data_IF_956994990155
#
_entry.id   IF_956994990155
#
_cell.length_a   1.000
_cell.length_b   1.000
_cell.length_c   1.000
_cell.angle_alpha   90.00
_cell.angle_beta   90.00
_cell.angle_gamma   90.00
#
_symmetry.space_group_name_H-M   'P 1'
#
loop_
_entity.id
_entity.type
_entity.pdbx_description
1 polymer ?
#
# COMPACT_ATOMS: atom_id res chain seq x y z
N UNK A 1 -6.04 -35.58 6.40
CA UNK A 1 -5.65 -34.24 6.46
C UNK A 1 -6.21 -33.76 8.13
N UNK A 2 -4.75 -34.41 9.23
CA UNK A 2 -5.21 -33.99 10.64
C UNK A 2 -5.49 -32.22 10.34
N UNK A 3 -6.43 -31.73 10.24
CA UNK A 3 -6.74 -30.00 10.51
C UNK A 3 -6.12 -30.18 12.46
N UNK A 4 -4.95 -29.24 12.25
CA UNK A 4 -5.13 -28.88 13.66
C UNK A 4 -5.74 -27.82 14.12
N UNK A 5 -6.49 -27.86 15.30
CA UNK A 5 -7.27 -27.19 15.53
C UNK A 5 -6.63 -25.71 16.20
N UNK A 6 -6.62 -24.52 15.69
CA UNK A 6 -6.04 -23.33 15.81
C UNK A 6 -6.74 -22.62 17.63
N UNK A 7 -5.75 -23.54 18.17
CA UNK A 7 -6.03 -22.97 19.62
C UNK A 7 -6.13 -22.11 20.04
N UNK A 8 -6.72 -21.02 19.99
CA UNK A 8 -6.85 -19.80 20.40
C UNK A 8 -6.88 -19.53 21.95
N UNK A 9 -5.85 -19.24 22.25
CA UNK A 9 -5.23 -19.43 23.51
C UNK A 9 -5.51 -17.89 24.10
N UNK A 10 -5.92 -17.48 25.21
CA UNK A 10 -6.46 -15.96 25.71
C UNK A 10 -4.95 -15.10 25.64
N UNK A 11 -4.68 -14.65 24.96
CA UNK A 11 -3.10 -13.70 24.77
C UNK A 11 -3.01 -13.41 26.63
N UNK A 12 -1.45 -13.34 26.58
CA UNK A 12 -1.00 -13.10 28.30
C UNK A 12 -0.10 -12.03 28.05
N UNK A 13 0.26 -11.34 28.50
CA UNK A 13 1.97 -10.81 28.87
C UNK A 13 2.91 -11.54 29.07
N UNK A 14 3.76 -11.32 28.64
CA UNK A 14 5.35 -12.05 28.54
C UNK A 14 5.74 -11.39 29.89
N UNK A 15 6.35 -12.21 30.82
CA UNK A 15 7.08 -11.83 32.02
C UNK A 15 8.63 -11.52 31.02
N UNK A 16 9.19 -10.80 31.05
CA UNK A 16 10.72 -10.01 30.35
C UNK A 16 10.79 -10.88 28.94
N UNK A 17 9.68 -10.57 28.48
CA UNK A 17 10.00 -11.69 26.80
C UNK A 17 9.46 -12.90 26.84
N UNK A 18 9.69 -13.81 27.70
CA UNK A 18 9.98 -15.24 28.13
C UNK A 18 8.51 -15.86 27.71
N UNK A 19 8.51 -16.92 26.88
CA UNK A 19 7.63 -17.23 26.50
C UNK A 19 6.86 -18.33 27.49
N UNK A 20 7.87 -18.61 27.82
CA UNK A 20 7.66 -19.42 29.48
C UNK A 20 7.08 -19.08 30.38
N UNK A 21 7.47 -17.92 30.41
CA UNK A 21 6.97 -16.74 32.08
C UNK A 21 5.69 -16.01 31.58
N UNK A 22 4.36 -16.59 31.85
CA UNK A 22 3.20 -16.18 31.56
C UNK A 22 2.85 -14.83 32.83
N UNK A 23 2.32 -13.84 32.57
CA UNK A 23 1.89 -12.95 33.29
C UNK A 23 0.53 -12.35 33.50
N UNK A 24 -0.18 -11.46 33.47
CA UNK A 24 -1.23 -11.53 33.22
C UNK A 24 -1.95 -11.54 31.51
N UNK A 25 -3.45 -12.06 32.21
CA UNK A 25 -4.17 -11.94 30.96
C UNK A 25 -4.44 -11.15 30.18
N UNK A 26 -4.98 -11.05 29.07
CA UNK A 26 -4.58 -9.55 28.47
C UNK A 26 -6.09 -9.66 27.61
N UNK A 27 -6.90 -8.71 27.69
CA UNK A 27 -8.28 -8.80 26.35
C UNK A 27 -7.70 -7.60 24.97
N UNK A 28 -7.94 -7.99 24.28
CA UNK A 28 -8.42 -7.20 22.75
C UNK A 28 -7.66 -5.72 23.14
N UNK A 29 -7.68 -5.16 22.18
CA UNK A 29 -7.55 -3.40 22.14
C UNK A 29 -6.96 -2.78 21.20
N UNK A 30 -6.94 -1.44 21.39
CA UNK A 30 -6.79 -0.50 20.57
C UNK A 30 -5.97 0.47 21.02
N UNK A 31 -5.09 1.26 20.20
CA UNK A 31 -4.11 2.31 20.57
C UNK A 31 -4.74 3.19 21.45
N UNK A 32 -5.07 3.75 22.50
CA UNK A 32 -5.63 4.85 23.05
C UNK A 32 -5.45 6.18 22.68
N UNK A 33 -4.23 6.43 21.77
CA UNK A 33 -3.83 7.83 21.76
C UNK A 33 -5.09 7.89 20.21
N UNK A 34 -5.23 6.86 19.37
CA UNK A 34 -6.13 7.32 18.39
C UNK A 34 -7.45 6.65 18.70
N UNK A 35 -8.11 6.61 19.71
CA UNK A 35 -9.42 6.60 20.39
C UNK A 35 -9.78 7.62 20.77
N UNK A 36 -11.00 7.87 20.07
CA UNK A 36 -11.98 8.84 20.81
C UNK A 36 -13.16 7.95 21.66
N UNK A 37 -13.22 6.70 21.82
CA UNK A 37 -14.28 5.82 22.19
C UNK A 37 -13.33 4.95 22.76
N UNK A 38 -14.26 3.83 23.67
CA UNK A 38 -13.87 2.94 24.50
C UNK A 38 -13.57 1.70 23.79
N UNK A 39 -12.70 1.07 23.61
CA UNK A 39 -11.94 -0.43 22.43
C UNK A 39 -13.43 -1.24 22.31
N UNK A 40 -14.18 -1.02 23.13
CA UNK A 40 -15.55 -1.96 23.37
C UNK A 40 -16.35 -1.80 22.04
N UNK A 41 -16.29 -0.69 21.47
CA UNK A 41 -16.87 0.55 20.87
C UNK A 41 -16.80 -0.31 19.44
N UNK A 42 -15.60 -0.68 18.88
CA UNK A 42 -15.14 -1.71 17.88
C UNK A 42 -15.15 -3.22 17.95
N UNK A 43 -15.18 -3.45 19.19
CA UNK A 43 -14.76 -5.07 20.05
C UNK A 43 -16.31 -5.92 20.00
N UNK A 44 -17.74 -5.53 19.59
CA UNK A 44 -18.63 -5.76 19.80
C UNK A 44 -18.95 -7.23 19.18
N UNK A 45 -17.44 -8.33 18.17
CA UNK A 45 -17.64 -8.75 17.50
C UNK A 45 -16.79 -10.00 17.92
N UNK A 46 -17.43 -10.86 18.83
CA UNK A 46 -16.67 -12.00 19.19
C UNK A 46 -16.10 -12.77 18.71
N UNK A 47 -16.57 -13.32 17.70
CA UNK A 47 -15.80 -14.30 16.68
C UNK A 47 -14.76 -13.24 15.32
N UNK A 48 -15.14 -11.78 15.35
CA UNK A 48 -14.67 -11.46 14.26
C UNK A 48 -13.41 -10.61 14.35
N UNK A 49 -12.37 -10.58 15.17
CA UNK A 49 -11.43 -9.74 15.72
C UNK A 49 -10.63 -8.66 14.36
N UNK A 50 -10.66 -9.58 13.37
CA UNK A 50 -9.79 -8.87 12.10
C UNK A 50 -11.40 -7.49 11.60
N UNK A 51 -12.37 -7.79 11.94
CA UNK A 51 -13.31 -7.08 11.20
C UNK A 51 -13.30 -5.67 12.03
N UNK A 52 -13.26 -6.45 13.78
CA UNK A 52 -13.10 -4.85 14.81
C UNK A 52 -11.38 -4.21 14.38
N UNK A 53 -10.78 -4.86 13.78
CA UNK A 53 -9.61 -3.28 13.67
C UNK A 53 -9.58 -3.33 12.68
N UNK A 54 -10.60 -3.83 11.51
CA UNK A 54 -10.81 -3.04 9.84
C UNK A 54 -11.38 -1.96 10.42
N UNK A 55 -12.37 -1.81 11.09
CA UNK A 55 -13.61 -1.19 11.44
C UNK A 55 -12.57 -0.01 12.24
N UNK A 56 -12.28 0.13 13.71
CA UNK A 56 -11.14 1.00 13.80
C UNK A 56 -9.93 1.77 13.31
N UNK A 57 -9.40 0.55 12.29
CA UNK A 57 -8.56 1.16 11.35
C UNK A 57 -9.11 2.48 10.41
N UNK A 58 -10.69 2.15 9.69
CA UNK A 58 -11.34 3.11 8.99
C UNK A 58 -12.37 4.13 9.17
N UNK A 59 -12.10 3.91 11.37
CA UNK A 59 -13.26 5.16 11.52
C UNK A 59 -12.32 6.08 11.81
N UNK A 60 -12.75 6.88 10.99
CA UNK A 60 -12.08 8.65 10.45
C UNK A 60 -12.51 9.50 11.68
N UNK A 61 -13.69 9.16 12.52
CA UNK A 61 -14.46 9.92 13.42
C UNK A 61 -13.77 9.86 14.75
N UNK A 62 -14.09 8.56 15.18
CA UNK A 62 -13.41 7.99 16.56
C UNK A 62 -12.37 7.16 16.73
N UNK A 63 -11.75 6.45 15.40
CA UNK A 63 -10.44 5.76 15.26
C UNK A 63 -9.11 5.88 14.57
N UNK A 64 -8.57 5.35 13.95
CA UNK A 64 -7.44 5.58 13.25
C UNK A 64 -8.16 6.11 11.84
N UNK A 65 -8.55 6.35 11.21
CA UNK A 65 -8.87 6.25 9.88
C UNK A 65 -8.22 7.61 9.18
N UNK A 66 -7.96 8.78 10.12
CA UNK A 66 -7.56 9.97 9.62
C UNK A 66 -5.87 9.72 9.79
N UNK A 67 -5.54 9.01 10.10
CA UNK A 67 -4.14 8.43 9.76
C UNK A 67 -3.70 7.48 8.91
N UNK A 68 -4.50 6.16 9.28
CA UNK A 68 -4.44 5.64 7.68
C UNK A 68 -5.04 5.96 6.23
N UNK A 69 -5.92 6.65 6.30
CA UNK A 69 -6.29 7.83 4.93
C UNK A 69 -4.58 8.68 4.38
N UNK A 70 -3.67 9.19 5.92
CA UNK A 70 -2.42 9.83 5.02
C UNK A 70 -1.23 8.70 4.99
N UNK A 71 -1.56 7.79 5.38
CA UNK A 71 -0.62 6.71 5.20
C UNK A 71 -0.73 6.24 3.47
N UNK A 72 -1.65 5.80 3.36
CA UNK A 72 -2.03 5.19 2.08
C UNK A 72 -1.87 6.27 0.76
N UNK A 73 -2.26 7.62 1.11
CA UNK A 73 -2.13 8.83 -0.25
C UNK A 73 -0.91 8.34 -0.08
N UNK A 74 -0.24 9.07 0.76
CA UNK A 74 1.87 8.80 0.99
C UNK A 74 2.54 8.22 0.27
N UNK A 75 1.60 6.69 0.42
CA UNK A 75 2.11 5.22 -0.09
C UNK A 75 1.70 5.64 -1.92
N UNK A 76 0.09 5.58 -2.28
CA UNK A 76 0.04 6.21 -3.28
C UNK A 76 0.77 7.52 -4.62
N UNK A 77 1.16 8.73 -3.91
CA UNK A 77 1.50 9.52 -4.30
C UNK A 77 3.54 8.81 -4.26
N UNK A 78 3.71 8.12 -3.61
CA UNK A 78 5.22 7.46 -3.34
C UNK A 78 5.48 7.03 -5.17
N UNK A 79 4.14 5.80 -5.22
CA UNK A 79 4.04 5.57 -6.85
C UNK A 79 4.02 5.99 -7.44
N UNK A 80 3.34 7.24 -8.02
CA UNK A 80 3.56 8.01 -8.78
C UNK A 80 4.71 9.01 -9.21
N UNK A 81 4.73 9.54 -8.00
CA UNK A 81 6.16 10.46 -8.18
C UNK A 81 7.94 10.46 -7.71
N UNK A 82 7.82 8.50 -7.04
CA UNK A 82 8.97 8.20 -6.68
C UNK A 82 9.70 8.47 -5.56
N UNK A 83 8.81 9.53 -4.69
CA UNK A 83 8.85 10.21 -3.36
C UNK A 83 7.93 10.48 -2.64
N UNK A 84 7.58 9.86 -1.36
CA UNK A 84 6.09 10.29 -0.41
C UNK A 84 6.02 12.12 -0.57
N UNK A 85 5.10 12.07 -0.38
CA UNK A 85 4.64 13.67 0.58
C UNK A 85 5.55 13.53 1.89
N UNK A 86 5.28 12.59 2.31
CA UNK A 86 6.48 12.11 3.62
C UNK A 86 7.31 11.31 3.42
N UNK A 87 8.57 11.61 3.30
CA UNK A 87 9.96 10.84 2.56
C UNK A 87 9.72 9.67 3.58
N UNK A 88 9.32 9.52 4.66
CA UNK A 88 9.58 8.07 5.62
C UNK A 88 8.24 7.48 5.56
N UNK A 89 7.94 7.01 4.55
CA UNK A 89 6.75 5.61 4.05
C UNK A 89 6.44 5.24 5.26
N UNK A 90 7.09 4.08 6.16
CA UNK A 90 6.88 3.38 7.13
C UNK A 90 6.86 4.54 8.60
N UNK A 91 7.54 5.93 8.23
CA UNK A 91 7.43 6.16 9.49
C UNK A 91 6.73 7.89 10.04
N UNK A 92 5.59 8.31 10.15
CA UNK A 92 4.64 8.99 10.47
C UNK A 92 4.44 10.08 12.00
N UNK A 93 5.90 9.17 12.94
CA UNK A 93 5.82 9.28 14.08
C UNK A 93 6.83 10.48 14.41
N UNK A 94 7.26 10.90 15.81
CA UNK A 94 7.81 12.03 15.81
C UNK A 94 9.37 11.94 14.93
N UNK A 95 9.97 10.94 14.97
CA UNK A 95 11.23 10.57 14.40
C UNK A 95 10.75 10.53 12.54
N UNK A 96 9.69 10.40 12.04
CA UNK A 96 9.36 10.55 11.13
C UNK A 96 10.01 11.89 10.33
N UNK A 97 10.00 11.98 8.98
CA UNK A 97 10.17 12.84 8.05
C UNK A 97 8.64 13.97 8.16
N UNK A 98 8.88 15.27 8.46
CA UNK A 98 7.77 16.06 8.04
C UNK A 98 7.41 16.42 6.72
N UNK A 99 5.83 16.26 6.74
CA UNK A 99 5.28 16.50 5.06
C UNK A 99 5.90 17.64 4.28
N UNK A 100 6.48 17.70 3.54
CA UNK A 100 7.00 18.71 1.92
C UNK A 100 5.35 19.29 1.79
N UNK A 101 4.27 18.62 1.79
CA UNK A 101 3.04 19.52 1.36
C UNK A 101 1.87 18.77 2.25
N UNK A 102 1.63 19.48 3.82
CA UNK A 102 0.95 19.23 4.65
C UNK A 102 -0.64 19.07 3.95
N UNK A 103 -1.03 20.26 3.76
CA UNK A 103 -2.47 20.68 3.33
C UNK A 103 -2.24 20.10 2.45
N UNK A 104 -1.68 19.38 1.27
CA UNK A 104 -2.27 18.79 -0.09
C UNK A 104 -2.67 17.15 0.40
N UNK A 105 -1.60 16.45 1.30
CA UNK A 105 -1.65 15.42 2.13
C UNK A 105 -3.34 15.08 2.80
N UNK A 106 -3.40 16.19 3.98
CA UNK A 106 -4.60 15.88 4.50
C UNK A 106 -6.06 16.61 3.68
N UNK A 107 -5.56 16.96 2.05
CA UNK A 107 -6.37 17.31 1.43
C UNK A 107 -6.93 15.83 0.84
N UNK A 108 -6.07 15.48 0.07
CA UNK A 108 -5.63 14.06 -0.42
C UNK A 108 -6.57 13.24 0.54
N UNK A 109 -6.23 12.79 1.02
CA UNK A 109 -6.88 11.95 2.72
C UNK A 109 -8.11 11.99 2.81
N UNK A 110 -8.52 13.59 3.36
CA UNK A 110 -10.08 13.84 2.94
C UNK A 110 -11.15 13.27 1.84
N UNK A 111 -10.39 13.12 0.44
CA UNK A 111 -10.98 13.00 -0.54
C UNK A 111 -10.80 11.49 -0.46
N UNK A 112 -10.02 10.48 0.12
CA UNK A 112 -10.36 9.68 -0.12
C UNK A 112 -11.44 8.82 1.19
N UNK A 113 -11.63 9.41 2.44
CA UNK A 113 -12.63 9.03 2.98
C UNK A 113 -13.54 9.53 2.53
N UNK A 114 -14.23 10.79 1.97
CA UNK A 114 -15.48 10.84 1.33
C UNK A 114 -15.46 10.17 0.14
N UNK A 115 -14.95 9.10 -0.29
CA UNK A 115 -15.06 8.63 -1.62
C UNK A 115 -15.12 7.12 -0.50
N UNK A 116 -15.23 7.02 0.40
CA UNK A 116 -15.69 5.38 1.04
C UNK A 116 -14.23 4.83 0.57
N UNK A 117 -13.08 5.04 0.89
CA UNK A 117 -11.97 4.44 0.38
C UNK A 117 -11.26 3.56 -0.72
N UNK A 118 -12.63 4.41 -1.71
CA UNK A 118 -11.81 4.02 -3.03
C UNK A 118 -10.66 4.75 -4.04
N UNK A 119 -9.74 3.79 -4.30
CA UNK A 119 -8.59 4.02 -4.61
C UNK A 119 -8.64 4.85 -5.89
N UNK A 120 -8.94 4.39 -6.87
CA UNK A 120 -9.42 4.50 -8.47
C UNK A 120 -9.73 5.92 -8.52
N UNK A 121 -10.29 6.83 -7.83
CA UNK A 121 -10.81 8.31 -7.79
C UNK A 121 -9.66 8.41 -7.32
N UNK A 122 -8.85 8.64 -6.30
CA UNK A 122 -7.96 9.13 -6.24
C UNK A 122 -6.86 9.10 -7.01
N UNK A 123 -6.55 8.17 -7.46
CA UNK A 123 -5.57 7.85 -8.45
C UNK A 123 -5.74 8.73 -9.90
N UNK A 124 -6.79 8.65 -10.11
CA UNK A 124 -7.36 9.63 -11.24
C UNK A 124 -7.10 11.23 -11.09
N UNK A 125 -7.42 11.56 -9.93
CA UNK A 125 -6.80 13.08 -9.74
C UNK A 125 -5.86 13.65 -9.60
N UNK A 126 -4.92 12.55 -9.07
CA UNK A 126 -3.37 12.52 -9.09
C UNK A 126 -2.60 12.60 -10.75
N UNK A 127 -3.19 11.53 -11.00
CA UNK A 127 -2.33 11.49 -12.85
C UNK A 127 -3.70 12.19 -13.64
N UNK A 128 -4.46 13.33 -13.45
CA UNK A 128 -4.65 14.16 -14.00
C UNK A 128 -4.21 15.56 -13.61
N UNK A 129 -3.47 15.98 -12.74
CA UNK A 129 -2.84 16.92 -12.13
C UNK A 129 -2.33 17.56 -12.88
N UNK A 130 -1.91 18.84 -13.22
CA UNK A 130 -0.93 19.84 -14.09
C UNK A 130 0.64 18.79 -13.11
N UNK A 131 0.77 18.84 -11.54
CA UNK A 131 1.96 18.16 -11.45
C UNK A 131 2.50 16.98 -12.04
N UNK A 132 1.34 16.20 -12.22
CA UNK A 132 1.81 15.00 -12.98
C UNK A 132 2.27 15.07 -14.20
N UNK A 133 1.54 15.91 -15.07
CA UNK A 133 1.68 15.93 -16.55
C UNK A 133 2.89 16.72 -17.10
N UNK A 134 3.43 17.71 -15.87
CA UNK A 134 4.63 18.67 -16.06
C UNK A 134 5.83 18.01 -17.25
N UNK A 135 6.44 18.42 -17.69
CA UNK A 135 7.44 18.04 -18.83
C UNK A 135 8.56 17.64 -17.62
N UNK A 136 9.29 16.12 -18.10
CA UNK A 136 10.62 16.50 -17.89
C UNK A 136 11.64 17.39 -18.57
N UNK A 137 11.33 18.44 -18.35
CA UNK A 137 12.39 19.73 -18.38
C UNK A 137 13.39 19.82 -17.18
N UNK A 138 14.34 20.17 -17.58
CA UNK A 138 15.65 20.29 -16.70
C UNK A 138 16.32 22.02 -16.57
N UNK A 139 15.72 22.61 -15.28
CA UNK A 139 16.04 24.19 -14.97
C UNK A 139 17.61 24.04 -14.45
N UNK A 140 18.76 24.82 -14.91
CA UNK A 140 19.94 24.66 -14.20
C UNK A 140 19.72 25.54 -13.12
N UNK A 141 18.56 26.88 -12.82
CA UNK A 141 18.32 27.21 -11.45
C UNK A 141 17.44 27.10 -10.98
N UNK A 142 16.45 26.42 -11.20
CA UNK A 142 15.83 25.24 -10.17
C UNK A 142 16.39 24.39 -9.73
N UNK A 143 17.10 24.11 -10.37
CA UNK A 143 18.18 22.95 -9.39
C UNK A 143 18.90 23.51 -8.41
N UNK A 144 19.42 24.61 -8.45
CA UNK A 144 20.27 25.56 -7.33
C UNK A 144 19.34 25.86 -6.24
N UNK A 145 18.06 25.96 -6.15
CA UNK A 145 17.30 26.49 -5.42
C UNK A 145 16.31 24.96 -4.64
N UNK A 146 16.53 23.86 -5.45
CA UNK A 146 15.48 22.72 -5.15
C UNK A 146 16.21 21.43 -5.97
N UNK A 147 17.30 21.26 -5.56
CA UNK A 147 18.16 19.78 -6.41
C UNK A 147 17.10 18.39 -6.00
N UNK A 148 16.65 18.35 -5.04
CA UNK A 148 15.67 17.57 -4.60
C UNK A 148 14.35 16.94 -5.15
N UNK A 149 14.04 18.45 -5.95
CA UNK A 149 12.35 18.66 -6.30
C UNK A 149 11.44 18.67 -5.52
N UNK A 150 11.55 18.89 -4.42
CA UNK A 150 10.72 18.64 -3.41
C UNK A 150 9.27 19.78 -3.54
N UNK A 151 9.33 20.92 -4.18
CA UNK A 151 8.57 21.57 -4.81
C UNK A 151 7.95 21.30 -6.03
N UNK A 152 8.05 19.80 -6.58
CA UNK A 152 7.73 19.32 -7.66
C UNK A 152 7.50 20.24 -8.85
N UNK A 153 8.49 20.97 -9.23
CA UNK A 153 8.64 21.85 -10.56
C UNK A 153 8.76 21.12 -11.70
N UNK A 154 9.42 19.43 -11.84
CA UNK A 154 9.34 18.96 -12.68
C UNK A 154 9.30 17.43 -12.54
N UNK A 155 8.60 16.79 -13.91
CA UNK A 155 8.51 15.49 -13.73
C UNK A 155 9.73 14.20 -13.22
N UNK A 156 9.89 14.30 -12.67
CA UNK A 156 11.34 12.66 -12.60
C UNK A 156 11.03 11.95 -13.43
N UNK A 157 11.99 11.69 -14.24
CA UNK A 157 11.61 10.19 -15.10
C UNK A 157 11.80 9.15 -13.88
N UNK A 158 11.12 7.89 -14.30
CA UNK A 158 10.61 6.75 -13.95
C UNK A 158 10.81 5.69 -14.71
N UNK A 159 11.34 4.94 -14.53
CA UNK A 159 11.83 3.51 -15.14
C UNK A 159 10.12 2.86 -14.86
N UNK A 160 9.77 2.55 -15.22
CA UNK A 160 8.74 0.98 -15.63
C UNK A 160 8.82 0.15 -14.96
N UNK A 161 8.21 -0.83 -14.64
CA UNK A 161 8.53 -2.28 -13.67
C UNK A 161 8.24 -3.03 -14.79
N UNK A 162 9.11 -4.27 -15.18
CA UNK A 162 9.09 -5.13 -16.64
C UNK A 162 7.75 -5.83 -16.23
N UNK A 163 6.75 -5.86 -15.45
CA UNK A 163 5.92 -6.25 -16.04
C UNK A 163 5.00 -5.46 -16.34
N UNK A 164 5.12 -4.52 -15.54
CA UNK A 164 4.18 -2.80 -16.51
C UNK A 164 4.46 -3.05 -18.21
N UNK A 165 5.81 -3.02 -18.42
CA UNK A 165 6.11 -3.00 -19.64
C UNK A 165 5.88 -4.24 -20.53
N UNK A 166 5.90 -5.49 -19.98
CA UNK A 166 5.98 -6.69 -21.23
C UNK A 166 4.17 -6.58 -20.78
N UNK A 167 2.66 -6.21 -19.99
CA UNK A 167 2.10 -5.76 -20.22
C UNK A 167 1.29 -5.04 -21.30
N UNK A 168 2.61 -4.21 -21.56
CA UNK A 168 2.18 -2.53 -22.63
C UNK A 168 1.97 -3.04 -23.69
N UNK A 169 3.17 -4.70 -23.95
CA UNK A 169 3.85 -4.80 -25.32
C UNK A 169 2.69 -5.65 -25.54
N UNK A 170 2.34 -6.66 -24.82
CA UNK A 170 1.15 -7.73 -25.48
C UNK A 170 0.17 -6.57 -25.91
N UNK A 171 -0.21 -5.78 -24.97
CA UNK A 171 -1.63 -4.82 -25.47
C UNK A 171 -1.42 -4.28 -26.40
N UNK A 172 -0.23 -3.54 -27.07
CA UNK A 172 0.05 -2.76 -28.13
C UNK A 172 0.19 -4.00 -29.55
N UNK A 173 0.48 -4.74 -29.17
CA UNK A 173 0.49 -6.27 -29.91
C UNK A 173 -1.09 -6.96 -30.68
N UNK A 174 -2.28 -6.38 -29.40
CA UNK A 174 -3.23 -7.05 -29.29
C UNK A 174 -3.39 -8.26 -29.24
N UNK A 175 -2.22 -8.83 -28.49
CA UNK A 175 -2.55 -10.08 -28.13
C UNK A 175 -2.57 -10.45 -26.64
N UNK A 176 -2.91 -9.02 -25.54
CA UNK A 176 -3.22 -9.20 -24.34
C UNK A 176 -4.25 -9.88 -23.77
N UNK A 177 -4.26 -11.40 -23.51
CA UNK A 177 -5.79 -11.76 -22.87
C UNK A 177 -5.85 -10.84 -21.41
N UNK A 178 -7.21 -10.56 -21.74
CA UNK A 178 -7.46 -9.42 -20.48
C UNK A 178 -8.45 -10.23 -19.26
N UNK A 179 -8.45 -11.48 -19.24
CA UNK A 179 -9.25 -12.27 -18.34
C UNK A 179 -8.51 -12.15 -17.00
N UNK A 180 -9.71 -11.44 -16.35
CA UNK A 180 -9.28 -11.21 -14.73
C UNK A 180 -9.72 -12.36 -13.70
N UNK A 181 -9.35 -12.50 -12.79
CA UNK A 181 -9.36 -13.40 -11.32
C UNK A 181 -8.91 -14.97 -11.97
N UNK A 182 -9.30 -15.98 -10.72
CA UNK A 182 -8.66 -17.66 -10.92
C UNK A 182 -6.82 -17.50 -10.82
N UNK A 183 -6.17 -18.78 -10.99
CA UNK A 183 -5.43 -18.97 -10.60
C UNK A 183 -4.50 -18.70 -11.22
N UNK A 184 -2.85 -18.76 -10.32
CA UNK A 184 -1.84 -17.64 -10.89
C UNK A 184 -1.35 -19.06 -12.33
N UNK A 185 -0.52 -18.06 -12.95
CA UNK A 185 0.04 -19.14 -14.52
C UNK A 185 1.44 -19.20 -13.87
N UNK A 186 1.62 -20.50 -13.66
CA UNK A 186 3.11 -21.07 -13.72
C UNK A 186 3.59 -20.79 -14.95
N UNK A 187 5.17 -19.97 -14.80
CA UNK A 187 6.47 -19.78 -15.34
C UNK A 187 7.09 -21.03 -15.62
N UNK A 188 6.77 -22.46 -16.07
CA UNK A 188 7.49 -23.04 -16.17
C UNK A 188 8.19 -23.90 -15.12
N UNK A 189 8.83 -25.14 -15.50
CA UNK A 189 9.38 -25.56 -14.54
C UNK A 189 11.09 -25.18 -14.49
N UNK A 190 11.37 -25.00 -13.26
CA UNK A 190 12.58 -24.81 -12.58
C UNK A 190 14.20 -24.77 -13.99
N UNK A 191 13.69 -25.63 -14.83
CA UNK A 191 14.66 -25.68 -16.02
C UNK A 191 13.96 -25.83 -17.29
N UNK A 192 13.33 -24.89 -17.53
CA UNK A 192 12.93 -23.95 -19.23
C UNK A 192 13.09 -23.19 -18.82
N UNK A 193 13.21 -22.21 -20.06
CA UNK A 193 12.90 -21.03 -20.33
C UNK A 193 11.10 -20.82 -20.43
N UNK A 194 11.06 -19.92 -20.69
CA UNK A 194 9.54 -19.23 -20.29
C UNK A 194 8.68 -19.74 -21.19
N UNK A 195 7.80 -20.54 -20.73
CA UNK A 195 6.58 -20.60 -22.03
C UNK A 195 5.73 -19.13 -22.59
N UNK A 196 6.49 -18.95 -23.73
CA UNK A 196 5.81 -17.51 -24.26
C UNK A 196 4.80 -17.90 -25.25
N UNK A 197 3.61 -18.87 -24.33
CA UNK A 197 2.66 -19.38 -25.04
C UNK A 197 1.24 -18.23 -25.05
N UNK A 198 0.52 -18.26 -26.06
CA UNK A 198 -1.06 -17.69 -25.54
C UNK A 198 -1.51 -18.11 -23.56
N UNK A 199 -1.66 -18.81 -23.49
CA UNK A 199 -1.76 -19.34 -21.95
C UNK A 199 -1.14 -18.30 -21.21
N UNK A 200 -0.03 -17.78 -21.65
CA UNK A 200 0.79 -17.10 -20.25
C UNK A 200 1.03 -15.36 -20.80
N UNK A 201 -0.10 -15.25 -21.65
CA UNK A 201 -0.54 -13.80 -22.22
C UNK A 201 -1.40 -13.21 -21.51
N UNK A 202 -1.09 -13.48 -20.22
CA UNK A 202 -2.37 -12.95 -19.26
C UNK A 202 -1.57 -11.47 -18.74
N UNK A 203 -2.04 -10.71 -18.14
CA UNK A 203 -1.19 -9.37 -17.28
C UNK A 203 -0.37 -10.10 -16.45
N UNK A 204 0.79 -9.78 -15.96
CA UNK A 204 1.82 -10.19 -15.37
C UNK A 204 1.43 -10.50 -13.77
N UNK A 205 0.81 -9.66 -13.56
CA UNK A 205 -0.02 -9.94 -12.18
C UNK A 205 -0.44 -11.47 -11.49
N UNK A 206 -1.05 -12.29 -12.58
CA UNK A 206 -1.34 -14.01 -12.55
C UNK A 206 -0.07 -14.44 -12.92
N UNK A 207 0.80 -14.46 -13.45
CA UNK A 207 2.36 -15.20 -13.40
C UNK A 207 3.11 -15.20 -12.14
N UNK A 208 3.44 -16.28 -11.67
CA UNK A 208 4.03 -16.68 -10.98
C UNK A 208 5.20 -16.37 -10.94
N UNK A 209 5.95 -15.74 -9.63
CA UNK A 209 7.08 -14.81 -9.72
C UNK A 209 7.94 -15.80 -9.06
N UNK A 210 8.60 -16.64 -9.61
CA UNK A 210 9.90 -17.52 -8.65
C UNK A 210 10.77 -16.82 -8.16
N UNK A 211 11.38 -16.69 -6.88
CA UNK A 211 12.75 -15.90 -6.72
C UNK A 211 13.85 -16.40 -7.09
N UNK A 212 13.81 -17.73 -7.68
CA UNK A 212 15.16 -18.52 -8.00
C UNK A 212 14.76 -18.58 -9.55
N UNK A 213 14.32 -17.75 -10.47
CA UNK A 213 14.31 -17.54 -11.79
C UNK A 213 14.72 -16.46 -12.15
N UNK A 214 15.78 -15.39 -12.96
CA UNK A 214 15.67 -14.31 -13.86
C UNK A 214 14.70 -14.59 -14.94
N UNK A 215 13.98 -13.58 -14.82
CA UNK A 215 12.76 -12.98 -16.08
C UNK A 215 13.25 -12.64 -17.09
#
# INVERSE_FOLDING_TARGET
SKTIPLRVTTPTVLKNGDWKSLGKKVTPGFLNVLMKKPSNYWLDLEDHKMLSLGNWLTDSEHGAGNLLARVIINRLWHYHFGQGIVKSPNDFGIIGSTPSHPNLLDWLAGELIKREWKLKPIQKLIVSSATYRQKNSFSTEYLKIDSDNTLLWHRKPHRLEAEAIRDRMLDVAGVLNKQMYGPSIPIGNYKKTFDDSPKTWRRSIYLQAHRAVEH
#
